data_IF_251314423261
#
_entry.id   IF_251314423261
#
_cell.length_a   1.000
_cell.length_b   1.000
_cell.length_c   1.000
_cell.angle_alpha   90.00
_cell.angle_beta   90.00
_cell.angle_gamma   90.00
#
_symmetry.space_group_name_H-M   'P 1'
#
loop_
_entity.id
_entity.type
_entity.pdbx_description
1 polymer ?
#
# COMPACT_ATOMS: atom_id res chain seq x y z
N UNK A 1 -45.22 -12.53 -51.34
CA UNK A 1 -44.72 -13.00 -49.77
C UNK A 1 -43.66 -12.58 -49.88
N UNK A 2 -43.25 -11.53 -48.66
CA UNK A 2 -41.80 -10.92 -48.27
C UNK A 2 -41.55 -12.12 -47.00
N UNK A 3 -40.54 -13.30 -47.33
CA UNK A 3 -40.17 -13.92 -46.19
C UNK A 3 -38.97 -13.21 -45.54
N UNK A 4 -39.67 -12.32 -44.33
CA UNK A 4 -38.61 -12.27 -43.25
C UNK A 4 -37.73 -13.16 -42.99
N UNK A 5 -36.85 -13.48 -43.38
CA UNK A 5 -35.69 -14.46 -42.23
C UNK A 5 -35.52 -14.61 -41.43
N UNK A 6 -36.04 -14.70 -40.03
CA UNK A 6 -35.30 -14.66 -38.79
C UNK A 6 -34.33 -15.14 -38.49
N UNK A 7 -33.99 -15.78 -39.28
CA UNK A 7 -32.73 -16.57 -38.96
C UNK A 7 -31.24 -15.52 -39.25
N UNK A 8 -31.43 -14.16 -39.66
CA UNK A 8 -30.46 -13.82 -39.65
C UNK A 8 -30.15 -12.73 -38.67
N UNK A 9 -31.15 -12.60 -38.20
CA UNK A 9 -31.15 -11.92 -37.07
C UNK A 9 -30.80 -12.23 -36.02
N UNK A 10 -30.86 -13.38 -35.98
CA UNK A 10 -30.67 -14.18 -34.62
C UNK A 10 -28.79 -14.22 -34.84
N UNK A 11 -28.66 -14.17 -35.66
CA UNK A 11 -26.89 -14.80 -35.47
C UNK A 11 -25.94 -13.75 -35.39
N UNK A 12 -26.50 -12.71 -35.67
CA UNK A 12 -26.08 -11.12 -35.64
C UNK A 12 -26.17 -10.70 -34.16
N UNK A 13 -27.24 -10.68 -33.60
CA UNK A 13 -27.13 -10.63 -32.08
C UNK A 13 -26.52 -11.83 -31.28
N UNK A 14 -26.17 -13.03 -31.65
CA UNK A 14 -25.27 -13.40 -30.87
C UNK A 14 -23.70 -13.23 -31.25
N UNK A 15 -23.83 -12.68 -32.24
CA UNK A 15 -21.99 -12.30 -32.80
C UNK A 15 -21.71 -11.30 -31.62
N UNK A 16 -23.15 -10.13 -31.91
CA UNK A 16 -22.19 -9.11 -31.06
C UNK A 16 -22.18 -9.23 -29.19
N UNK A 17 -23.30 -10.29 -28.83
CA UNK A 17 -22.70 -10.63 -27.26
C UNK A 17 -22.14 -11.76 -26.96
N UNK A 18 -20.93 -12.33 -28.00
CA UNK A 18 -20.26 -13.16 -28.03
C UNK A 18 -19.10 -11.84 -28.15
N UNK A 19 -18.68 -11.46 -28.76
CA UNK A 19 -17.69 -9.68 -28.78
C UNK A 19 -17.68 -9.25 -27.65
N UNK A 20 -19.25 -8.55 -27.41
CA UNK A 20 -18.89 -7.84 -25.96
C UNK A 20 -18.12 -8.79 -24.85
N UNK A 21 -18.59 -10.14 -24.45
CA UNK A 21 -18.32 -10.90 -24.09
C UNK A 21 -16.78 -11.70 -23.49
N UNK A 22 -16.26 -11.54 -24.92
CA UNK A 22 -14.97 -11.36 -25.44
C UNK A 22 -13.90 -10.38 -25.15
N UNK A 23 -14.72 -9.04 -25.50
CA UNK A 23 -14.12 -7.88 -25.13
C UNK A 23 -14.36 -7.77 -23.42
N UNK A 24 -15.03 -7.92 -22.58
CA UNK A 24 -15.42 -7.77 -21.25
C UNK A 24 -14.05 -8.47 -20.57
N UNK A 25 -14.08 -10.01 -21.06
CA UNK A 25 -12.84 -11.21 -20.77
C UNK A 25 -11.71 -10.70 -20.86
N UNK A 26 -10.89 -10.11 -21.60
CA UNK A 26 -9.85 -9.77 -22.47
C UNK A 26 -9.84 -8.26 -21.86
N UNK A 27 -10.57 -7.39 -21.59
CA UNK A 27 -10.13 -6.30 -20.89
C UNK A 27 -9.65 -6.24 -19.22
N UNK A 28 -11.40 -7.33 -18.52
CA UNK A 28 -10.94 -7.59 -17.19
C UNK A 28 -10.96 -8.81 -16.64
N UNK A 29 -9.90 -9.66 -17.72
CA UNK A 29 -9.36 -10.94 -17.53
C UNK A 29 -10.29 -12.18 -17.10
N UNK A 30 -10.25 -13.02 -16.73
CA UNK A 30 -10.30 -14.08 -15.58
C UNK A 30 -10.62 -13.62 -14.56
N UNK A 31 -9.98 -12.43 -14.02
CA UNK A 31 -9.97 -12.10 -12.80
C UNK A 31 -11.64 -11.54 -12.19
N UNK A 32 -11.95 -11.77 -11.14
CA UNK A 32 -13.68 -11.60 -10.81
C UNK A 32 -13.02 -10.03 -10.11
N UNK A 33 -13.87 -8.85 -11.22
CA UNK A 33 -13.83 -7.50 -10.74
C UNK A 33 -14.06 -7.44 -9.61
N UNK A 34 -14.03 -6.81 -8.79
CA UNK A 34 -14.35 -6.11 -7.01
C UNK A 34 -14.96 -5.02 -7.33
N UNK A 35 -16.55 -5.42 -7.65
CA UNK A 35 -17.48 -4.41 -7.85
C UNK A 35 -18.04 -3.90 -6.90
N UNK A 36 -18.13 -2.76 -6.19
CA UNK A 36 -18.45 -2.01 -5.58
C UNK A 36 -18.29 -2.36 -3.75
N UNK A 37 -17.34 -3.56 -3.89
CA UNK A 37 -16.41 -3.88 -2.79
C UNK A 37 -16.23 -2.94 -1.91
N UNK A 38 -16.32 -2.66 -0.36
CA UNK A 38 -15.61 -2.05 0.38
C UNK A 38 -14.50 -2.00 0.09
N UNK A 39 -13.31 -1.05 0.90
CA UNK A 39 -12.04 -1.30 0.22
C UNK A 39 -11.86 -2.11 1.30
N UNK A 40 -11.97 -2.04 2.89
CA UNK A 40 -11.42 -2.48 3.99
C UNK A 40 -12.17 -4.26 4.28
N UNK A 41 -13.09 -4.13 3.39
CA UNK A 41 -13.48 -5.72 3.31
C UNK A 41 -12.45 -6.66 2.24
N UNK A 42 -12.60 -5.89 1.30
CA UNK A 42 -11.65 -6.47 0.12
C UNK A 42 -10.08 -6.19 0.23
N UNK A 43 -9.56 -5.57 1.09
CA UNK A 43 -7.93 -6.26 2.28
C UNK A 43 -8.36 -7.13 3.04
N UNK A 44 -8.87 -7.48 3.97
CA UNK A 44 -9.94 -8.36 4.76
C UNK A 44 -9.65 -9.62 4.05
N UNK A 45 -10.65 -9.79 2.75
CA UNK A 45 -10.64 -10.93 1.81
C UNK A 45 -9.51 -11.04 1.15
N UNK A 46 -8.48 -10.27 0.56
CA UNK A 46 -7.42 -10.40 0.26
C UNK A 46 -5.88 -11.43 1.29
N UNK A 47 -6.18 -10.39 2.52
CA UNK A 47 -5.43 -11.52 3.37
C UNK A 47 -5.67 -12.47 4.06
N UNK A 48 -7.14 -13.00 4.08
CA UNK A 48 -7.91 -13.93 4.26
C UNK A 48 -7.48 -14.92 3.83
N UNK A 49 -7.61 -14.70 2.07
CA UNK A 49 -7.25 -15.95 1.09
C UNK A 49 -5.72 -16.20 0.59
N UNK A 50 -5.31 -14.87 1.32
CA UNK A 50 -3.49 -15.38 0.59
C UNK A 50 -3.37 -14.75 -0.69
N UNK A 51 -3.84 -13.62 -0.93
CA UNK A 51 -3.62 -13.19 -1.94
C UNK A 51 -2.89 -11.92 -1.88
N UNK A 52 -2.84 -11.51 -2.89
CA UNK A 52 -1.61 -10.46 -2.86
C UNK A 52 -2.27 -9.15 -2.91
N UNK A 53 -1.93 -8.09 -2.67
CA UNK A 53 -1.99 -6.78 -2.10
C UNK A 53 -2.68 -5.96 -3.48
N UNK A 54 -1.59 -6.23 -4.75
CA UNK A 54 -1.84 -5.75 -6.19
C UNK A 54 -3.05 -5.79 -6.69
N UNK A 55 -4.27 -6.86 -6.41
CA UNK A 55 -5.78 -7.41 -6.36
C UNK A 55 -6.19 -5.97 -5.59
N UNK A 56 -5.99 -5.14 -5.39
CA UNK A 56 -6.67 -3.91 -4.97
C UNK A 56 -6.83 -3.32 -6.17
N UNK A 57 -5.94 -3.10 -7.19
CA UNK A 57 -6.04 -2.46 -8.46
C UNK A 57 -7.47 -3.03 -9.48
N UNK A 58 -7.99 -3.89 -8.97
CA UNK A 58 -9.23 -4.76 -9.22
C UNK A 58 -10.29 -4.36 -9.29
N UNK A 59 -10.15 -2.96 -7.98
CA UNK A 59 -11.53 -2.77 -7.77
C UNK A 59 -12.26 -1.91 -8.45
N UNK A 60 -12.64 -2.04 -9.00
CA UNK A 60 -14.32 -0.83 -9.57
C UNK A 60 -15.18 -0.23 -9.03
N UNK A 61 -14.97 0.53 -8.91
CA UNK A 61 -16.01 1.79 -7.92
C UNK A 61 -17.19 2.71 -8.64
N UNK A 62 -18.08 2.06 -8.56
CA UNK A 62 -19.41 3.38 -9.13
C UNK A 62 -20.20 4.25 -8.97
N UNK A 63 -19.75 4.85 -6.92
CA UNK A 63 -20.47 5.18 -6.58
C UNK A 63 -20.09 6.89 -6.93
N UNK A 64 -20.63 7.74 -7.39
CA UNK A 64 -20.16 9.26 -8.07
C UNK A 64 -20.22 9.93 -6.06
N UNK A 65 -21.19 9.37 -5.75
CA UNK A 65 -20.99 10.03 -4.01
C UNK A 65 -19.99 10.01 -3.08
N UNK A 66 -18.78 9.23 -3.79
CA UNK A 66 -17.88 8.68 -2.85
C UNK A 66 -16.66 9.02 -2.93
N UNK A 67 -15.33 8.83 -2.28
CA UNK A 67 -14.48 8.95 -2.63
C UNK A 67 -13.63 8.46 -4.17
N UNK A 68 -13.30 8.75 -4.62
CA UNK A 68 -12.75 8.10 -6.39
C UNK A 68 -12.04 6.71 -6.32
N UNK A 69 -12.28 6.22 -7.00
CA UNK A 69 -12.16 5.07 -7.42
C UNK A 69 -9.95 4.37 -7.06
N UNK A 70 -9.23 5.51 -7.29
CA UNK A 70 -8.20 5.59 -7.09
C UNK A 70 -7.82 5.85 -5.36
N UNK A 71 -8.55 6.84 -4.71
CA UNK A 71 -8.57 7.00 -2.99
C UNK A 71 -9.14 5.22 -2.54
N UNK A 72 -10.17 4.72 -3.10
CA UNK A 72 -10.61 3.63 -2.46
C UNK A 72 -9.56 2.62 -2.78
N UNK A 73 -8.82 2.25 -3.96
CA UNK A 73 -8.21 1.52 -4.34
C UNK A 73 -6.43 1.58 -2.88
N UNK A 74 -6.12 2.99 -3.42
CA UNK A 74 -5.53 3.11 -1.62
C UNK A 74 -5.67 2.51 -0.84
N UNK A 75 -6.70 3.01 -0.38
CA UNK A 75 -7.06 2.60 1.68
C UNK A 75 -7.44 1.25 1.39
N UNK A 76 -7.47 0.48 0.01
CA UNK A 76 -7.60 -1.37 -0.07
C UNK A 76 -5.82 -1.84 0.45
N UNK A 77 -5.25 -0.60 -0.07
CA UNK A 77 -3.26 -1.64 -0.28
C UNK A 77 -3.04 -0.98 1.26
N UNK A 78 -3.44 0.00 1.93
CA UNK A 78 -2.70 0.52 2.96
C UNK A 78 -3.81 -0.30 3.92
N UNK A 79 -5.07 -0.38 4.30
CA UNK A 79 -5.54 -1.35 5.20
C UNK A 79 -4.80 -2.85 4.80
N UNK A 80 -4.42 -3.39 4.06
CA UNK A 80 -4.24 -4.74 3.45
C UNK A 80 -2.59 -4.47 4.32
N UNK A 81 -1.53 -3.93 3.85
CA UNK A 81 -0.19 -3.60 4.51
C UNK A 81 -0.30 -3.50 5.89
N UNK A 82 -1.16 -2.53 6.81
CA UNK A 82 -1.41 -2.63 8.38
C UNK A 82 -2.24 -4.26 8.93
N UNK A 83 -3.16 -5.10 7.91
CA UNK A 83 -3.59 -5.95 8.10
C UNK A 83 -2.37 -7.46 8.31
N UNK A 84 -1.31 -7.07 7.67
CA UNK A 84 -0.46 -8.00 7.44
C UNK A 84 1.01 -7.71 7.76
N UNK A 85 1.16 -6.26 8.13
CA UNK A 85 2.27 -6.05 8.60
C UNK A 85 3.49 -5.48 7.96
N UNK A 86 3.05 -5.89 6.71
CA UNK A 86 4.11 -5.44 5.20
C UNK A 86 4.06 -4.34 4.68
N UNK A 87 5.24 -3.76 4.74
CA UNK A 87 5.30 -2.86 4.52
C UNK A 87 5.95 -2.73 2.67
N UNK A 88 6.23 -3.42 2.39
CA UNK A 88 6.21 -3.62 0.85
C UNK A 88 5.02 -4.02 0.28
N UNK A 89 3.86 -3.99 0.67
CA UNK A 89 2.60 -3.38 0.31
C UNK A 89 2.12 -1.76 0.58
N UNK A 90 2.71 -1.48 0.92
CA UNK A 90 2.86 0.51 0.88
C UNK A 90 3.73 0.79 -0.38
N UNK A 91 4.29 0.26 -1.17
CA UNK A 91 5.31 0.76 -2.36
C UNK A 91 4.24 0.95 -3.39
N UNK A 92 3.20 0.12 -3.27
CA UNK A 92 2.16 0.37 -4.42
C UNK A 92 1.60 1.88 -4.49
N UNK A 93 1.69 1.97 -3.16
CA UNK A 93 1.15 3.62 -3.12
C UNK A 93 2.35 4.86 -3.50
N UNK A 94 3.56 4.09 -3.94
CA UNK A 94 4.53 5.27 -4.05
C UNK A 94 4.54 5.38 -5.52
N UNK A 95 4.82 7.29 -6.11
CA UNK A 95 4.97 7.98 -4.98
C UNK A 95 4.44 8.93 -4.36
N UNK A 96 3.55 8.71 -3.55
CA UNK A 96 2.77 9.48 -3.04
C UNK A 96 2.52 9.88 -1.39
N UNK A 97 2.80 10.67 -0.76
CA UNK A 97 2.49 10.88 0.74
C UNK A 97 1.45 10.13 1.50
N UNK A 98 0.68 9.17 0.54
CA UNK A 98 -0.22 8.29 1.45
C UNK A 98 0.43 7.41 1.45
N UNK A 99 1.80 7.26 0.54
CA UNK A 99 2.36 5.83 0.44
C UNK A 99 3.64 6.09 1.67
N UNK A 100 4.04 6.97 1.82
CA UNK A 100 4.96 7.09 3.17
C UNK A 100 4.44 7.47 4.53
N UNK A 101 3.03 7.16 4.96
CA UNK A 101 1.92 7.46 5.57
C UNK A 101 1.47 6.08 5.82
N UNK A 102 1.51 4.94 4.90
CA UNK A 102 1.35 3.76 4.86
C UNK A 102 2.44 3.35 6.44
N UNK A 103 3.58 3.30 5.23
CA UNK A 103 4.92 2.79 5.75
C UNK A 103 5.23 3.07 6.77
N UNK A 104 5.22 4.73 7.45
CA UNK A 104 5.03 4.89 8.87
C UNK A 104 4.36 4.13 9.93
N UNK A 105 2.54 4.07 9.83
CA UNK A 105 2.00 3.59 10.26
C UNK A 105 2.11 2.27 10.03
N UNK A 106 2.47 1.14 9.06
CA UNK A 106 2.73 -0.24 9.25
C UNK A 106 3.83 -0.35 10.79
N UNK A 107 5.02 0.45 10.13
CA UNK A 107 6.35 0.81 10.73
C UNK A 107 5.96 0.95 12.67
N UNK A 108 5.11 2.13 12.64
CA UNK A 108 4.83 2.64 14.21
C UNK A 108 4.11 1.73 15.09
N UNK A 109 2.68 0.57 14.02
CA UNK A 109 2.16 0.01 14.86
C UNK A 109 2.87 -1.49 15.29
N UNK A 110 4.27 -1.78 15.17
CA UNK A 110 5.13 -2.90 15.42
C UNK A 110 5.57 -2.31 17.04
N UNK A 111 5.65 -0.94 16.52
CA UNK A 111 6.37 0.08 17.81
C UNK A 111 5.21 -0.06 19.60
N UNK A 112 3.95 0.46 18.56
CA UNK A 112 3.03 0.59 19.76
C UNK A 112 2.63 -0.54 20.90
N UNK A 113 2.80 -1.83 19.84
CA UNK A 113 2.28 -2.92 20.57
C UNK A 113 3.93 -3.36 21.72
N UNK A 114 4.90 -2.78 21.52
CA UNK A 114 5.90 -2.72 22.34
C UNK A 114 7.01 -1.85 23.23
N UNK A 115 6.21 -0.47 23.41
CA UNK A 115 6.68 0.84 24.09
C UNK A 115 5.41 1.37 24.34
N UNK A 116 5.60 1.39 25.97
CA UNK A 116 4.68 1.58 26.66
C UNK A 116 4.83 3.91 26.17
N UNK A 117 4.15 4.66 26.19
CA UNK A 117 4.24 5.92 25.69
C UNK A 117 5.37 6.58 26.21
N UNK A 118 6.29 6.87 26.62
CA UNK A 118 7.45 7.56 26.83
C UNK A 118 8.12 8.29 25.74
N UNK A 119 7.66 9.69 25.84
CA UNK A 119 8.51 10.35 24.90
C UNK A 119 10.07 10.10 24.75
N UNK A 120 10.71 9.19 23.71
CA UNK A 120 12.04 8.79 24.19
C UNK A 120 12.78 10.23 23.30
N UNK A 121 13.43 10.48 24.20
CA UNK A 121 14.63 11.83 23.54
C UNK A 121 15.89 11.07 23.14
N UNK A 122 16.38 11.65 21.58
CA UNK A 122 17.27 11.26 21.17
C UNK A 122 18.54 11.18 22.14
N UNK A 123 19.02 11.72 23.29
CA UNK A 123 20.07 11.99 24.21
C UNK A 123 20.27 10.56 24.96
N UNK A 124 18.85 9.53 25.15
CA UNK A 124 19.08 8.04 25.53
C UNK A 124 19.66 7.07 24.39
N UNK A 125 19.55 8.01 23.07
CA UNK A 125 19.96 6.41 22.12
C UNK A 125 21.77 6.62 22.21
N UNK A 126 22.51 7.56 23.01
CA UNK A 126 23.63 8.00 22.98
C UNK A 126 24.00 6.75 24.30
N UNK A 127 23.43 6.51 24.88
CA UNK A 127 23.82 5.33 26.22
C UNK A 127 23.97 3.67 25.24
N UNK A 128 24.68 2.74 26.09
CA UNK A 128 24.28 1.49 25.62
C UNK A 128 23.26 1.09 25.87
N UNK A 129 22.38 0.20 25.32
CA UNK A 129 21.19 -0.37 25.55
C UNK A 129 21.38 -1.89 25.35
N UNK A 130 20.35 -2.15 26.38
CA UNK A 130 20.12 -3.08 27.11
C UNK A 130 18.92 -4.24 26.50
N UNK A 131 17.88 -3.13 26.21
CA UNK A 131 16.77 -3.76 25.53
C UNK A 131 16.96 -3.17 23.66
N UNK A 132 16.74 -4.95 23.41
CA UNK A 132 16.60 -5.11 21.34
C UNK A 132 15.42 -4.02 20.75
N UNK A 133 14.45 -3.65 21.83
CA UNK A 133 13.57 -2.65 20.83
C UNK A 133 13.82 -1.25 21.01
N UNK A 134 14.69 -0.67 22.04
CA UNK A 134 15.49 0.00 22.13
C UNK A 134 16.64 1.05 21.22
N UNK A 135 17.14 -0.32 21.03
CA UNK A 135 18.06 -0.38 20.23
C UNK A 135 17.87 -0.25 18.58
N UNK A 136 17.40 -0.83 18.51
CA UNK A 136 16.19 -1.15 17.31
C UNK A 136 15.87 0.75 16.85
N UNK A 137 15.05 1.04 17.79
CA UNK A 137 13.96 2.47 17.59
C UNK A 137 15.43 3.63 17.18
N UNK A 138 16.60 3.23 18.21
CA UNK A 138 17.86 4.52 17.93
C UNK A 138 18.29 4.07 16.97
N UNK A 139 18.60 3.11 16.32
CA UNK A 139 18.89 2.71 14.48
C UNK A 139 18.38 3.28 13.71
N UNK A 140 16.74 2.91 13.78
CA UNK A 140 15.65 4.22 13.25
C UNK A 140 15.86 5.63 13.26
N UNK A 141 16.00 6.49 14.22
CA UNK A 141 16.50 7.52 14.41
C UNK A 141 17.70 7.99 13.84
N UNK A 142 18.72 7.37 13.96
CA UNK A 142 20.06 7.13 13.16
C UNK A 142 19.62 7.58 11.57
N UNK A 143 19.13 6.54 10.94
CA UNK A 143 18.62 6.57 9.80
C UNK A 143 17.98 7.81 9.15
N UNK A 144 16.65 8.35 10.40
CA UNK A 144 16.36 9.48 10.19
C UNK A 144 17.02 10.64 10.12
N UNK A 145 18.08 10.54 10.79
CA UNK A 145 18.93 11.80 10.95
C UNK A 145 19.76 11.61 9.99
N UNK A 146 19.98 10.70 9.16
CA UNK A 146 21.99 10.35 8.27
C UNK A 146 20.85 10.69 6.70
N UNK A 147 19.55 9.93 6.67
CA UNK A 147 18.56 9.96 5.25
C UNK A 147 19.52 9.27 4.46
N UNK A 148 19.63 7.68 5.42
CA UNK A 148 20.27 6.52 5.27
C UNK A 148 19.93 5.35 5.09
N UNK A 149 19.75 4.45 3.89
CA UNK A 149 18.75 3.20 4.32
C UNK A 149 20.19 1.81 4.88
N UNK A 150 21.51 2.57 4.41
CA UNK A 150 22.31 2.00 5.23
C UNK A 150 22.55 1.86 6.45
N UNK A 151 21.71 2.76 7.31
CA UNK A 151 21.56 2.94 8.54
C UNK A 151 20.42 2.32 9.28
N UNK A 152 19.59 1.60 8.19
CA UNK A 152 18.45 0.82 8.76
C UNK A 152 19.26 -0.74 8.83
N UNK A 153 20.40 -1.10 8.06
CA UNK A 153 20.60 -2.54 8.31
C UNK A 153 20.63 -3.24 9.93
N UNK A 154 21.08 -2.52 10.81
CA UNK A 154 21.15 -3.00 12.06
C UNK A 154 19.90 -3.17 12.78
N UNK A 155 18.84 -2.89 12.56
CA UNK A 155 17.64 -2.96 12.72
C UNK A 155 17.47 -4.58 12.59
N UNK A 156 16.99 -5.24 14.04
CA UNK A 156 16.89 -6.35 13.92
C UNK A 156 15.02 -6.78 13.51
N UNK A 157 14.08 -6.13 13.98
CA UNK A 157 12.96 -6.25 13.38
C UNK A 157 12.99 -6.18 11.79
N UNK A 158 12.56 -7.12 11.23
CA UNK A 158 12.22 -7.29 9.98
C UNK A 158 10.81 -6.24 9.70
N UNK A 159 10.59 -5.52 10.42
CA UNK A 159 8.87 -4.67 9.48
C UNK A 159 9.63 -3.59 9.60
N UNK A 160 10.12 -3.59 10.84
CA UNK A 160 10.74 -2.08 11.52
C UNK A 160 11.96 -1.66 9.96
N UNK A 161 12.94 -2.56 10.26
CA UNK A 161 14.18 -2.76 9.07
C UNK A 161 13.37 -2.30 7.24
N UNK A 162 12.44 -3.12 6.98
CA UNK A 162 12.03 -3.04 5.87
C UNK A 162 11.09 -1.51 5.47
N UNK A 163 10.61 -0.98 6.26
CA UNK A 163 9.95 0.34 6.33
C UNK A 163 10.94 1.31 6.78
N UNK A 164 11.62 0.82 7.23
CA UNK A 164 13.20 1.79 7.47
C UNK A 164 14.04 2.33 5.60
N UNK A 165 14.23 0.63 5.44
CA UNK A 165 15.00 0.88 4.10
C UNK A 165 14.19 1.35 2.95
N UNK A 166 12.65 0.78 3.03
CA UNK A 166 11.40 1.92 1.78
C UNK A 166 11.73 3.17 1.68
N UNK A 167 11.79 3.39 3.27
CA UNK A 167 11.35 5.15 3.55
C UNK A 167 12.36 5.91 2.69
N UNK A 168 13.58 5.61 3.19
CA UNK A 168 14.82 6.46 2.40
C UNK A 168 15.14 5.89 0.97
N UNK A 169 14.65 4.77 0.81
CA UNK A 169 14.60 4.78 -0.88
C UNK A 169 14.03 5.32 -1.54
N UNK A 170 12.99 5.73 -0.67
CA UNK A 170 11.63 6.40 -1.54
C UNK A 170 12.37 7.95 -1.45
N UNK A 171 12.59 8.64 -0.34
CA UNK A 171 13.51 9.53 -0.07
C UNK A 171 14.69 9.71 -1.39
N UNK A 172 15.09 8.87 -1.48
CA UNK A 172 16.12 8.78 -2.99
C UNK A 172 15.79 9.04 -3.84
N UNK A 173 14.91 8.07 -4.24
CA UNK A 173 14.08 7.80 -5.52
C UNK A 173 13.60 8.61 -6.02
N UNK A 174 12.49 9.64 -4.84
CA UNK A 174 11.47 10.29 -5.63
C UNK A 174 11.78 11.79 -4.76
N UNK A 175 12.41 12.94 -5.23
CA UNK A 175 12.81 14.08 -4.77
C UNK A 175 11.73 15.16 -4.20
N UNK A 176 10.58 14.80 -5.00
CA UNK A 176 9.49 15.73 -4.61
C UNK A 176 8.65 15.33 -3.28
N UNK A 177 9.11 14.15 -2.66
CA UNK A 177 8.57 13.90 -1.74
C UNK A 177 9.46 14.04 -0.53
N UNK A 178 11.02 14.59 -0.67
CA UNK A 178 12.15 15.02 0.13
C UNK A 178 11.56 16.24 1.47
N UNK A 179 10.70 17.14 0.96
CA UNK A 179 10.01 17.58 1.70
C UNK A 179 8.53 17.67 2.12
N UNK A 180 7.94 16.34 2.05
CA UNK A 180 7.12 15.58 2.69
C UNK A 180 6.92 15.57 4.48
N UNK A 181 6.00 15.81 4.86
CA UNK A 181 5.99 16.04 6.42
C UNK A 181 6.35 14.78 6.94
N UNK A 182 6.34 13.46 6.31
CA UNK A 182 7.14 12.15 6.91
C UNK A 182 8.26 12.22 6.96
N UNK A 183 9.34 12.45 6.17
CA UNK A 183 10.47 12.80 6.43
C UNK A 183 10.80 13.72 7.69
N UNK A 184 9.86 15.18 7.89
CA UNK A 184 10.60 15.95 8.82
C UNK A 184 11.07 17.07 7.91
N UNK A 185 11.59 18.48 8.56
CA UNK A 185 12.26 19.16 8.14
C UNK A 185 13.95 18.84 8.30
N UNK A 186 14.33 19.05 7.55
CA UNK A 186 15.58 18.75 7.55
C UNK A 186 16.55 19.69 8.65
N UNK A 187 17.12 18.62 9.82
CA UNK A 187 18.12 19.59 10.72
C UNK A 187 18.93 20.51 10.08
N UNK A 188 18.51 21.66 10.61
CA UNK A 188 19.94 22.86 10.72
C UNK A 188 21.55 21.89 10.75
N UNK A 189 22.20 21.92 9.62
CA UNK A 189 23.32 21.19 9.46
C UNK A 189 24.48 22.17 10.20
#
# INVERSE_FOLDING_TARGET
>A
MKLRSPLVSGSLALTVLALLAYGWIAVFGWHRPYVNWMPWDLAEYLVKNQRPASECWDLVWFEIMAPSAAEQRALCIYTYAKLTFDPSACELLMPSEYGLSCINDVTAQEYKDHMDSGFFEWDECSKPQSDPLRADWCNLLRAHRNRNAADCLPIRNDVIRAGCTLKFEAWQKYPDLRNSFYFGKAAPQ
#
